data_IF_808895525510
#
_entry.id   IF_808895525510
#
_cell.length_a   1.000
_cell.length_b   1.000
_cell.length_c   1.000
_cell.angle_alpha   90.00
_cell.angle_beta   90.00
_cell.angle_gamma   90.00
#
_symmetry.space_group_name_H-M   'P 1'
#
loop_
_entity.id
_entity.type
_entity.pdbx_description
1 polymer ?
#
# COMPACT_ATOMS: atom_id res chain seq x y z
N UNK A 1 32.21 -39.85 -7.06
CA UNK A 1 32.58 -39.04 -6.63
C UNK A 1 33.49 -37.52 -7.09
N UNK A 2 33.36 -36.63 -7.89
CA UNK A 2 34.41 -35.73 -8.84
C UNK A 2 34.69 -35.21 -7.40
N UNK A 3 36.12 -35.49 -7.19
CA UNK A 3 37.30 -34.61 -6.43
C UNK A 3 38.22 -35.51 -6.51
N UNK A 4 38.57 -36.75 -6.42
CA UNK A 4 39.44 -37.93 -6.14
C UNK A 4 40.35 -37.77 -5.10
N UNK A 5 41.30 -37.57 -4.74
CA UNK A 5 42.44 -37.61 -3.29
C UNK A 5 42.48 -36.36 -2.99
N UNK A 6 41.76 -35.33 -3.44
CA UNK A 6 41.87 -33.99 -3.28
C UNK A 6 40.26 -33.43 -2.81
N UNK A 7 39.93 -34.27 -2.73
CA UNK A 7 37.77 -33.99 -1.87
C UNK A 7 38.07 -33.20 -0.81
N UNK A 8 38.90 -34.30 0.34
CA UNK A 8 38.67 -33.03 1.26
C UNK A 8 39.39 -31.43 1.73
N UNK A 9 40.02 -31.58 1.20
CA UNK A 9 40.80 -30.19 0.59
C UNK A 9 39.92 -28.94 0.01
N UNK A 10 39.47 -29.49 -0.76
CA UNK A 10 37.74 -28.79 -1.91
C UNK A 10 36.62 -28.50 -1.19
N UNK A 11 36.37 -29.63 -0.22
CA UNK A 11 35.64 -29.50 1.01
C UNK A 11 35.32 -28.98 2.27
N UNK A 12 36.90 -28.50 2.69
CA UNK A 12 37.41 -27.53 3.62
C UNK A 12 37.45 -25.90 3.13
N UNK A 13 38.05 -25.89 1.66
CA UNK A 13 37.49 -24.43 1.20
C UNK A 13 36.35 -23.78 1.15
N UNK A 14 35.87 -23.06 1.79
CA UNK A 14 35.09 -22.01 1.79
C UNK A 14 34.76 -21.78 0.80
N UNK A 15 35.83 -21.02 -0.12
CA UNK A 15 35.44 -20.29 -1.63
C UNK A 15 35.41 -21.64 -2.91
N UNK A 16 35.20 -22.73 -2.44
CA UNK A 16 35.10 -23.60 -3.20
C UNK A 16 34.31 -24.68 -2.93
N UNK A 17 34.02 -24.90 -1.93
CA UNK A 17 32.67 -25.58 -1.18
C UNK A 17 32.17 -24.27 -0.27
N UNK A 18 31.46 -23.43 -0.08
CA UNK A 18 31.11 -22.45 0.68
C UNK A 18 29.81 -23.01 1.95
N UNK A 19 30.03 -23.41 3.08
CA UNK A 19 29.13 -23.41 3.65
C UNK A 19 28.23 -22.41 4.66
N UNK A 20 27.45 -22.72 5.19
CA UNK A 20 25.93 -21.19 5.16
C UNK A 20 26.97 -20.58 6.22
N UNK A 21 27.80 -20.91 7.09
CA UNK A 21 28.54 -20.00 8.13
C UNK A 21 29.80 -19.01 7.02
N UNK A 22 30.17 -19.59 6.13
CA UNK A 22 30.99 -19.02 5.04
C UNK A 22 30.62 -18.10 4.31
N UNK A 23 29.50 -18.33 3.59
CA UNK A 23 28.14 -17.71 2.89
C UNK A 23 28.09 -16.30 4.25
N UNK A 24 27.39 -16.43 4.99
CA UNK A 24 27.01 -15.55 6.27
C UNK A 24 28.00 -14.66 6.10
N UNK A 25 29.27 -15.34 6.60
CA UNK A 25 30.67 -14.52 7.31
C UNK A 25 31.11 -13.18 5.93
N UNK A 26 31.30 -13.70 4.76
CA UNK A 26 31.37 -13.16 3.42
C UNK A 26 30.62 -12.34 2.83
N UNK A 27 28.60 -12.52 3.28
CA UNK A 27 27.82 -11.61 3.09
C UNK A 27 27.88 -10.43 3.67
N UNK A 28 28.33 -10.28 5.20
CA UNK A 28 28.49 -9.22 6.29
C UNK A 28 29.35 -8.90 6.38
N UNK A 29 31.18 -9.50 5.97
CA UNK A 29 31.96 -8.83 5.71
C UNK A 29 32.25 -7.85 4.47
N UNK A 30 31.26 -8.07 3.46
CA UNK A 30 31.07 -7.56 2.15
C UNK A 30 29.96 -5.82 2.00
N UNK A 31 29.62 -6.91 2.82
CA UNK A 31 28.09 -5.55 2.84
C UNK A 31 28.56 -4.81 4.33
N UNK A 32 29.35 -4.60 5.18
CA UNK A 32 29.60 -3.71 5.91
C UNK A 32 30.45 -3.15 5.29
N UNK A 33 31.73 -3.17 4.27
CA UNK A 33 32.84 -2.65 3.23
C UNK A 33 32.20 -2.27 2.31
N UNK A 34 30.95 -2.25 1.60
CA UNK A 34 30.43 -1.74 0.21
C UNK A 34 29.04 -0.52 1.09
N UNK A 35 28.33 -1.27 2.42
CA UNK A 35 27.12 -0.04 2.48
C UNK A 35 27.40 0.26 3.41
N UNK A 36 28.24 -0.04 4.90
CA UNK A 36 28.52 0.18 5.78
C UNK A 36 27.41 -0.25 7.43
N UNK A 37 27.42 0.09 8.13
CA UNK A 37 26.66 -0.18 9.38
C UNK A 37 25.48 -0.57 8.78
N UNK A 38 24.52 -1.81 9.04
CA UNK A 38 23.24 -2.13 8.69
C UNK A 38 22.27 -1.94 10.33
N UNK A 39 22.84 -1.48 11.50
CA UNK A 39 21.82 -1.68 12.11
C UNK A 39 21.96 -0.25 13.47
N UNK A 40 20.96 0.31 14.33
CA UNK A 40 21.62 1.47 15.10
C UNK A 40 21.68 2.37 14.79
N UNK A 41 22.47 3.28 14.87
CA UNK A 41 22.78 4.52 14.91
C UNK A 41 23.68 4.83 13.40
N UNK A 42 24.34 3.80 13.29
CA UNK A 42 25.68 3.28 12.13
C UNK A 42 24.78 3.72 10.90
N UNK A 43 22.76 3.41 10.98
CA UNK A 43 22.63 2.70 9.80
C UNK A 43 21.47 4.18 9.56
N UNK A 44 21.17 4.75 10.94
CA UNK A 44 20.61 6.35 10.84
C UNK A 44 21.46 7.09 10.35
N UNK A 45 22.36 7.20 10.53
CA UNK A 45 23.64 8.51 9.76
C UNK A 45 23.93 8.40 8.37
N UNK A 46 24.31 6.61 7.93
CA UNK A 46 24.00 6.64 6.59
C UNK A 46 22.96 6.77 5.68
N UNK A 47 21.95 6.38 6.58
CA UNK A 47 20.31 7.04 5.81
C UNK A 47 20.43 8.31 5.45
N UNK A 48 20.84 9.32 6.57
CA UNK A 48 20.36 10.81 6.12
C UNK A 48 21.62 11.25 5.60
N UNK A 49 22.89 10.72 5.52
CA UNK A 49 23.82 10.70 4.37
C UNK A 49 23.17 10.48 3.14
N UNK A 50 22.59 9.49 2.90
CA UNK A 50 21.90 8.87 1.54
C UNK A 50 21.09 10.17 0.97
N UNK A 51 19.97 10.09 1.99
CA UNK A 51 18.77 11.65 1.80
C UNK A 51 19.71 12.90 1.41
N UNK A 52 20.61 12.94 2.23
CA UNK A 52 21.35 14.63 1.57
C UNK A 52 22.22 14.46 0.28
N UNK A 53 23.08 13.26 0.10
CA UNK A 53 23.55 13.38 -0.90
C UNK A 53 22.45 13.14 -2.32
N UNK A 54 21.21 12.31 -2.53
CA UNK A 54 20.42 12.49 -3.42
C UNK A 54 19.55 13.75 -3.93
N UNK A 55 19.04 14.45 -2.67
CA UNK A 55 18.86 15.86 -2.72
C UNK A 55 20.05 16.96 -3.41
N UNK A 56 21.30 17.17 -3.41
CA UNK A 56 22.16 17.50 -4.14
C UNK A 56 22.20 16.79 -5.68
N UNK A 57 22.57 15.49 -5.53
CA UNK A 57 22.43 14.96 -7.44
C UNK A 57 21.44 15.55 -7.90
N UNK A 58 20.33 15.56 -7.29
CA UNK A 58 18.33 16.11 -7.49
C UNK A 58 17.90 17.76 -8.29
N UNK A 59 19.31 18.23 -7.62
CA UNK A 59 19.52 20.07 -7.52
C UNK A 59 17.93 20.19 -6.66
N UNK A 60 17.44 19.41 -5.97
CA UNK A 60 16.05 20.14 -5.11
C UNK A 60 16.24 19.28 -4.12
N UNK A 61 15.34 19.77 -2.82
CA UNK A 61 14.74 18.38 -2.03
C UNK A 61 13.41 17.81 -2.69
N UNK A 62 14.25 16.16 -2.59
CA UNK A 62 13.41 15.31 -3.42
C UNK A 62 12.75 14.53 -1.86
N UNK A 63 13.74 14.22 -0.66
CA UNK A 63 13.81 13.44 -0.17
C UNK A 63 13.80 13.88 1.20
N UNK A 64 13.05 13.72 2.13
CA UNK A 64 13.25 13.93 3.79
C UNK A 64 13.24 12.57 4.75
N UNK A 65 14.09 12.79 6.03
CA UNK A 65 13.88 11.28 6.63
C UNK A 65 13.79 12.24 7.89
N UNK A 66 13.07 11.40 8.58
CA UNK A 66 12.38 11.89 10.20
C UNK A 66 13.27 10.45 10.93
N UNK A 67 13.96 10.90 12.15
CA UNK A 67 13.82 9.57 13.30
C UNK A 67 13.78 9.92 14.52
N UNK A 68 13.23 9.43 15.39
CA UNK A 68 12.70 9.72 16.64
C UNK A 68 12.93 8.41 17.37
N UNK A 69 13.94 7.88 17.91
CA UNK A 69 14.48 6.28 18.57
C UNK A 69 14.64 5.85 17.46
N UNK A 70 13.50 5.04 17.66
CA UNK A 70 13.73 3.62 16.42
C UNK A 70 12.25 3.59 15.22
N UNK A 71 11.80 4.71 15.59
CA UNK A 71 10.72 5.27 14.78
C UNK A 71 11.71 5.79 13.88
N UNK A 72 11.09 5.19 12.29
CA UNK A 72 12.22 5.70 10.97
C UNK A 72 11.23 6.48 10.20
N UNK A 73 10.86 7.66 9.41
CA UNK A 73 10.06 8.06 8.50
C UNK A 73 10.92 8.55 7.27
N UNK A 74 11.07 7.80 5.82
CA UNK A 74 11.49 8.57 4.88
C UNK A 74 10.50 8.71 3.83
N UNK A 75 10.40 9.96 3.58
CA UNK A 75 9.33 10.62 2.41
C UNK A 75 9.94 11.26 0.96
N UNK A 76 9.85 10.54 0.13
CA UNK A 76 10.35 10.81 -1.43
C UNK A 76 9.12 11.64 -2.23
N UNK A 77 9.23 13.07 -3.01
CA UNK A 77 8.64 13.02 -4.08
C UNK A 77 9.83 13.22 -5.35
N UNK A 78 10.44 12.29 -6.12
CA UNK A 78 11.18 12.98 -7.19
C UNK A 78 11.31 13.89 -7.85
N UNK A 79 12.11 14.03 -9.15
CA UNK A 79 11.56 15.35 -9.80
C UNK A 79 11.11 14.35 -11.05
N UNK A 80 10.86 13.21 -11.22
CA UNK A 80 9.71 12.14 -12.01
C UNK A 80 8.34 13.00 -11.45
N UNK A 81 8.58 12.42 -9.88
CA UNK A 81 6.98 12.15 -9.47
C UNK A 81 6.62 14.26 -9.22
N UNK A 82 7.17 14.78 -9.39
CA UNK A 82 7.08 16.65 -9.09
C UNK A 82 6.55 17.05 -10.98
N UNK A 83 6.92 16.13 -11.73
CA UNK A 83 6.32 16.48 -12.47
C UNK A 83 5.33 15.88 -13.45
N UNK A 84 5.02 14.68 -12.60
CA UNK A 84 3.93 13.94 -12.85
C UNK A 84 2.66 14.78 -11.94
N UNK A 85 2.52 15.32 -10.88
CA UNK A 85 1.41 16.17 -10.05
C UNK A 85 1.81 17.83 -10.79
N UNK A 86 2.71 18.20 -11.64
CA UNK A 86 2.33 19.37 -12.02
C UNK A 86 1.74 19.50 -13.22
N UNK A 87 1.58 17.86 -14.40
CA UNK A 87 1.62 17.78 -15.73
C UNK A 87 0.35 16.77 -15.95
N UNK A 88 -0.26 15.96 -14.80
CA UNK A 88 -0.77 15.03 -15.21
C UNK A 88 -2.32 15.69 -14.26
N UNK A 89 -3.42 15.58 -15.08
CA UNK A 89 -4.79 16.19 -14.72
C UNK A 89 -5.32 15.19 -14.12
N UNK A 90 -4.81 14.02 -14.39
CA UNK A 90 -5.70 12.91 -13.37
C UNK A 90 -5.43 13.05 -11.86
N UNK A 91 -4.12 13.23 -11.55
CA UNK A 91 -3.09 13.57 -10.35
C UNK A 91 -4.00 14.50 -9.28
N UNK A 92 -5.11 14.98 -9.89
CA UNK A 92 -6.13 16.41 -9.37
C UNK A 92 -7.05 15.31 -8.82
N UNK A 93 -7.37 14.72 -9.66
CA UNK A 93 -9.08 13.86 -9.19
C UNK A 93 -8.68 12.44 -8.88
N UNK A 94 -8.41 11.46 -8.81
CA UNK A 94 -7.99 10.57 -8.01
C UNK A 94 -6.57 10.21 -7.83
N UNK A 95 -5.97 9.66 -7.00
CA UNK A 95 -4.83 9.17 -6.25
C UNK A 95 -5.05 7.71 -5.61
N UNK A 96 -4.55 6.66 -5.70
CA UNK A 96 -4.60 5.39 -5.62
C UNK A 96 -3.09 5.34 -4.13
N UNK A 97 -3.70 4.93 -2.86
CA UNK A 97 -2.02 4.96 -1.80
C UNK A 97 -2.70 3.28 -1.50
N UNK A 98 -1.98 2.67 -1.49
CA UNK A 98 -1.56 1.32 -0.90
C UNK A 98 -0.11 1.24 -0.12
N UNK A 99 -0.21 0.82 1.10
CA UNK A 99 1.06 -0.24 1.67
C UNK A 99 0.99 -1.29 1.98
N UNK A 100 2.27 -2.05 1.75
CA UNK A 100 3.05 -3.03 1.99
C UNK A 100 3.89 -3.13 2.85
N UNK A 101 3.72 -4.18 3.56
CA UNK A 101 4.92 -4.66 4.44
C UNK A 101 5.93 -5.49 4.76
N UNK A 102 6.81 -6.01 5.44
CA UNK A 102 8.00 -7.14 5.56
C UNK A 102 8.79 -6.91 3.98
N UNK A 103 8.78 -5.80 3.63
CA UNK A 103 9.72 -5.41 2.58
C UNK A 103 10.99 -5.52 2.61
N UNK A 104 11.70 -5.64 3.71
CA UNK A 104 12.68 -5.92 4.26
C UNK A 104 13.30 -6.60 5.60
N UNK A 105 14.26 -6.60 6.02
CA UNK A 105 14.56 -7.50 7.13
C UNK A 105 14.19 -6.75 8.89
N UNK A 106 14.07 -5.30 8.62
CA UNK A 106 13.53 -4.55 9.22
C UNK A 106 12.04 -4.24 9.25
N UNK A 107 11.17 -5.11 8.37
CA UNK A 107 10.14 -4.47 8.61
C UNK A 107 9.58 -3.74 7.91
N UNK A 108 10.15 -2.77 6.92
CA UNK A 108 9.84 -1.58 6.69
C UNK A 108 8.46 -1.49 5.69
N UNK A 109 7.81 -0.79 5.96
CA UNK A 109 6.55 -0.66 5.67
C UNK A 109 6.57 0.48 4.49
N UNK A 110 6.12 0.27 3.06
CA UNK A 110 6.14 1.17 1.63
C UNK A 110 5.05 1.23 1.54
N UNK A 111 4.54 2.82 1.30
CA UNK A 111 3.75 3.01 0.57
C UNK A 111 3.18 4.06 -0.75
N UNK A 112 3.20 3.16 -1.52
CA UNK A 112 3.22 4.26 -2.94
C UNK A 112 1.73 5.07 -3.21
N UNK A 113 2.01 6.35 -3.05
CA UNK A 113 0.79 6.97 -3.96
C UNK A 113 0.98 7.09 -5.48
N UNK A 114 -0.12 6.67 -6.16
CA UNK A 114 -0.24 6.75 -7.74
C UNK A 114 -1.56 7.73 -8.01
N UNK A 115 -1.27 8.36 -9.43
CA UNK A 115 -2.09 8.75 -10.40
C UNK A 115 -2.07 7.64 -11.95
N UNK A 116 -3.35 7.63 -11.71
CA UNK A 116 -3.77 6.91 -13.12
C UNK A 116 -3.66 7.73 -14.27
N UNK A 117 -3.11 6.83 -14.97
CA UNK A 117 -2.67 8.12 -16.63
C UNK A 117 -3.18 6.63 -17.64
N UNK A 118 -2.70 7.12 -19.25
CA UNK A 118 -2.66 6.18 -20.12
C UNK A 118 -1.72 5.12 -20.44
N UNK A 119 -0.63 5.52 -19.68
CA UNK A 119 0.50 4.51 -19.84
C UNK A 119 0.77 3.47 -18.13
N UNK A 120 -0.65 3.94 -18.02
CA UNK A 120 -0.72 2.94 -16.05
C UNK A 120 -0.69 3.90 -15.02
N UNK A 121 0.19 3.55 -13.42
CA UNK A 121 -0.17 4.10 -12.74
C UNK A 121 1.29 4.75 -12.52
N UNK A 122 1.37 6.48 -12.47
CA UNK A 122 2.44 7.00 -12.37
C UNK A 122 2.84 7.45 -11.26
N UNK A 123 3.86 7.54 -10.38
CA UNK A 123 4.03 7.59 -8.85
C UNK A 123 3.90 9.52 -8.56
N UNK A 124 3.16 9.79 -7.47
CA UNK A 124 2.89 10.98 -7.33
C UNK A 124 4.19 11.26 -5.41
N UNK A 125 4.59 10.21 -5.18
CA UNK A 125 4.98 10.03 -4.08
C UNK A 125 5.33 8.42 -3.41
N UNK A 126 6.24 8.79 -2.54
CA UNK A 126 7.03 7.13 -1.70
C UNK A 126 6.95 7.59 -0.12
N UNK A 127 6.20 6.72 0.50
CA UNK A 127 6.55 6.86 1.94
C UNK A 127 7.37 5.82 2.57
N UNK A 128 8.31 5.58 3.15
CA UNK A 128 8.85 4.31 4.23
C UNK A 128 8.71 4.71 5.96
N UNK A 129 8.27 3.70 6.25
CA UNK A 129 8.04 3.89 7.77
C UNK A 129 8.26 2.61 8.70
N UNK A 130 9.18 2.57 10.12
CA UNK A 130 9.16 1.41 10.66
C UNK A 130 8.05 0.80 11.23
N UNK A 131 6.36 1.50 11.02
CA UNK A 131 5.82 0.82 11.55
C UNK A 131 4.19 1.37 10.50
N UNK A 132 3.40 0.97 10.59
CA UNK A 132 1.96 1.58 10.19
C UNK A 132 1.17 2.13 11.56
N UNK A 133 1.80 2.52 12.09
CA UNK A 133 0.98 3.28 13.32
C UNK A 133 0.60 4.67 12.69
N UNK A 134 -0.66 5.05 12.87
CA UNK A 134 -1.32 6.21 12.64
C UNK A 134 -0.24 7.76 12.12
N UNK A 135 0.49 7.75 13.56
CA UNK A 135 1.46 8.92 14.04
C UNK A 135 2.37 8.46 12.82
N UNK A 136 2.99 7.63 12.68
CA UNK A 136 4.23 7.68 11.08
C UNK A 136 3.48 7.66 10.24
N UNK A 137 2.65 7.17 9.66
CA UNK A 137 1.51 7.21 8.20
C UNK A 137 1.68 8.93 7.99
N UNK A 138 0.69 9.16 9.06
CA UNK A 138 0.34 10.78 9.49
C UNK A 138 1.65 11.42 9.02
N UNK A 139 2.85 10.86 9.86
CA UNK A 139 4.26 11.87 9.45
C UNK A 139 4.77 12.04 7.96
N UNK A 140 4.67 10.58 7.71
CA UNK A 140 4.99 10.72 6.45
C UNK A 140 4.41 11.20 5.27
N UNK A 141 3.11 11.22 5.32
CA UNK A 141 2.33 11.70 4.52
C UNK A 141 2.23 13.35 4.91
N UNK A 142 2.66 14.16 5.81
CA UNK A 142 3.46 15.68 6.19
C UNK A 142 4.50 15.90 5.18
N UNK A 143 5.50 15.09 6.12
CA UNK A 143 7.09 15.40 5.09
C UNK A 143 6.55 15.19 3.53
N UNK A 144 5.89 14.14 3.05
CA UNK A 144 5.50 14.33 1.44
C UNK A 144 4.96 15.48 1.19
N UNK A 145 4.11 16.03 1.90
CA UNK A 145 3.28 16.92 1.36
C UNK A 145 4.30 18.57 1.09
N UNK A 146 5.01 18.24 1.91
CA UNK A 146 6.50 19.22 1.98
C UNK A 146 7.23 19.58 0.91
N UNK A 147 7.36 18.17 0.08
CA UNK A 147 8.31 18.07 -1.21
C UNK A 147 7.69 18.06 -2.23
N UNK A 148 6.39 18.43 -2.34
CA UNK A 148 5.37 18.58 -3.57
C UNK A 148 5.78 19.65 -4.10
N UNK A 149 5.72 19.95 -5.39
CA UNK A 149 5.85 20.74 -6.32
C UNK A 149 4.80 21.93 -5.83
N UNK A 150 4.86 23.26 -6.16
CA UNK A 150 3.99 24.64 -6.18
C UNK A 150 2.35 24.28 -6.70
N UNK A 151 2.57 23.72 -7.70
CA UNK A 151 1.40 23.44 -8.43
C UNK A 151 1.41 21.77 -8.15
N UNK A 152 1.27 20.95 -7.48
CA UNK A 152 1.08 20.06 -6.63
C UNK A 152 -0.35 19.63 -6.75
N UNK A 153 -0.79 18.63 -7.52
CA UNK A 153 -1.84 17.31 -8.24
C UNK A 153 -2.88 18.61 -9.19
N UNK A 154 -2.02 19.11 -9.74
CA UNK A 154 -2.63 19.86 -11.23
C UNK A 154 -2.86 21.19 -10.99
N UNK A 155 -2.16 21.82 -9.82
CA UNK A 155 -2.62 23.20 -9.34
C UNK A 155 -3.52 23.04 -8.13
N UNK A 156 -3.82 21.90 -7.54
CA UNK A 156 -4.83 21.76 -6.28
C UNK A 156 -4.18 21.85 -4.84
N UNK A 157 -2.86 21.62 -4.75
CA UNK A 157 -1.72 21.98 -3.97
C UNK A 157 -2.33 21.01 -2.10
N UNK A 158 -2.29 21.98 -1.60
CA UNK A 158 -2.70 21.08 -0.12
C UNK A 158 -4.04 20.32 -0.04
N UNK A 159 -5.09 21.01 -0.65
CA UNK A 159 -6.54 20.07 -1.28
C UNK A 159 -6.24 18.81 -1.41
N UNK A 160 -5.27 18.70 -2.13
CA UNK A 160 -4.94 17.43 -2.74
C UNK A 160 -6.00 16.78 -4.14
N UNK A 161 -6.09 14.85 -4.54
CA UNK A 161 -6.89 14.74 -4.95
C UNK A 161 -8.39 14.74 -4.59
N UNK A 162 -9.39 15.07 -5.92
CA UNK A 162 -10.53 14.69 -5.05
C UNK A 162 -10.58 13.20 -4.12
N UNK A 163 -10.06 12.25 -4.72
CA UNK A 163 -10.77 11.22 -4.37
C UNK A 163 -9.29 10.39 -4.16
N UNK A 164 -9.27 9.72 -2.79
CA UNK A 164 -8.16 8.35 -2.70
C UNK A 164 -9.15 6.67 -3.18
N UNK A 165 -8.60 6.20 -3.63
CA UNK A 165 -8.54 4.89 -3.30
C UNK A 165 -7.57 4.13 -2.46
N UNK A 166 -7.94 3.62 -1.29
CA UNK A 166 -6.90 2.83 -0.30
C UNK A 166 -7.74 1.52 0.14
N UNK A 167 -7.20 0.60 0.59
CA UNK A 167 -7.42 -0.95 1.27
C UNK A 167 -8.16 -0.03 2.45
N UNK A 168 -8.71 -1.37 3.41
CA UNK A 168 -9.66 -1.07 4.46
C UNK A 168 -8.56 -0.25 6.21
N UNK A 169 -7.25 -0.12 5.73
CA UNK A 169 -6.74 0.20 6.83
C UNK A 169 -6.93 1.44 7.41
N UNK A 170 -7.21 1.27 8.20
CA UNK A 170 -7.81 2.35 9.62
C UNK A 170 -6.82 2.91 9.57
N UNK A 171 -5.87 3.14 10.27
CA UNK A 171 -4.37 4.34 10.49
C UNK A 171 -4.14 4.95 8.83
N UNK A 172 -4.03 4.77 8.02
CA UNK A 172 -3.92 4.91 6.46
C UNK A 172 -5.28 5.99 6.35
N UNK A 173 -6.16 5.39 5.87
CA UNK A 173 -8.11 6.42 5.77
C UNK A 173 -7.83 7.43 6.68
N UNK A 174 -7.43 7.18 7.80
CA UNK A 174 -7.36 8.32 9.42
C UNK A 174 -6.59 9.49 9.13
N UNK A 175 -4.98 8.64 8.55
CA UNK A 175 -4.34 9.67 8.12
C UNK A 175 -4.49 10.75 7.05
N UNK A 176 -5.06 10.15 6.03
CA UNK A 176 -5.60 11.04 5.09
C UNK A 176 -6.67 11.74 5.02
N UNK A 177 -7.82 11.27 6.08
CA UNK A 177 -8.99 12.03 6.40
C UNK A 177 -8.60 13.14 6.88
N UNK A 178 -7.02 13.48 7.66
CA UNK A 178 -6.88 14.19 8.46
C UNK A 178 -6.15 15.36 7.92
N UNK A 179 -5.63 15.03 6.68
CA UNK A 179 -4.36 15.63 5.63
C UNK A 179 -5.12 16.34 4.55
N UNK A 180 -6.17 15.57 3.73
CA UNK A 180 -6.98 15.63 3.11
C UNK A 180 -8.51 15.86 3.14
N UNK A 181 -9.43 16.78 3.96
CA UNK A 181 -10.44 16.69 4.74
C UNK A 181 -11.53 16.52 3.84
N UNK A 182 -10.84 17.26 2.06
CA UNK A 182 -11.90 17.73 0.98
C UNK A 182 -12.17 16.48 0.02
N UNK A 183 -10.95 15.12 0.53
CA UNK A 183 -11.18 14.43 -0.64
C UNK A 183 -11.89 13.33 0.42
N UNK A 184 -12.38 12.69 -0.93
CA UNK A 184 -13.40 11.91 -0.98
C UNK A 184 -12.77 10.25 -0.68
N UNK A 185 -13.05 9.40 0.36
CA UNK A 185 -11.97 8.23 0.50
C UNK A 185 -12.96 6.80 0.37
N UNK A 186 -12.56 6.50 -0.86
CA UNK A 186 -13.37 5.18 -1.52
C UNK A 186 -12.36 3.76 -1.02
N UNK A 187 -12.67 2.79 -0.77
CA UNK A 187 -12.14 1.54 -0.80
C UNK A 187 -11.97 0.68 -2.03
N UNK A 188 -11.06 -0.01 -2.40
CA UNK A 188 -10.37 -1.13 -3.10
C UNK A 188 -11.66 -1.96 -3.35
N UNK A 189 -11.98 -2.69 -4.68
CA UNK A 189 -12.91 -3.11 -4.90
C UNK A 189 -12.01 -4.84 -4.33
N UNK A 190 -11.25 -4.79 -4.72
CA UNK A 190 -10.20 -5.82 -4.68
C UNK A 190 -10.03 -6.01 -2.98
N UNK A 191 -9.74 -5.34 -2.29
CA UNK A 191 -9.40 -5.39 -1.04
C UNK A 191 -10.75 -5.87 -0.20
N UNK A 192 -11.58 -4.76 -0.87
CA UNK A 192 -13.21 -5.09 -0.06
C UNK A 192 -13.72 -6.23 -0.12
N UNK A 193 -13.34 -7.02 -1.31
CA UNK A 193 -13.74 -8.66 -1.90
C UNK A 193 -12.88 -9.57 -1.27
N UNK A 194 -11.73 -9.14 -1.05
CA UNK A 194 -10.25 -10.14 -0.60
C UNK A 194 -11.14 -10.10 1.20
N UNK A 195 -11.13 -8.93 1.96
CA UNK A 195 -11.35 -8.95 3.58
C UNK A 195 -12.92 -9.59 3.10
N UNK A 196 -14.04 -9.75 2.64
CA UNK A 196 -15.07 -9.97 2.91
C UNK A 196 -14.69 -11.94 2.42
N UNK A 197 -14.46 -12.33 2.02
CA UNK A 197 -13.95 -13.44 1.48
C UNK A 197 -13.34 -14.37 3.12
N UNK A 198 -11.90 -13.61 3.38
CA UNK A 198 -11.31 -13.56 4.52
C UNK A 198 -12.41 -13.63 5.37
N UNK A 199 -13.30 -13.11 6.01
CA UNK A 199 -14.31 -12.85 7.04
C UNK A 199 -15.26 -14.17 6.64
N UNK A 200 -15.49 -14.34 5.53
CA UNK A 200 -16.54 -15.53 6.10
C UNK A 200 -15.53 -17.42 5.30
N UNK A 201 -14.58 -17.58 5.92
CA UNK A 201 -13.28 -18.18 5.78
C UNK A 201 -13.26 -18.36 7.01
N UNK A 202 -12.81 -17.48 7.96
CA UNK A 202 -11.99 -17.76 9.62
C UNK A 202 -13.44 -18.58 9.93
N UNK A 203 -12.33 -19.24 10.71
CA UNK A 203 -13.48 -20.58 11.24
C UNK A 203 -14.19 -20.01 12.72
N UNK A 204 -13.94 -18.89 13.26
CA UNK A 204 -14.92 -18.12 14.19
C UNK A 204 -15.85 -17.51 13.90
N UNK A 205 -16.16 -17.20 12.33
CA UNK A 205 -17.61 -17.02 11.96
C UNK A 205 -18.78 -18.57 11.45
N UNK A 206 -18.18 -19.35 11.54
CA UNK A 206 -18.69 -20.99 11.49
C UNK A 206 -19.55 -20.92 10.08
N UNK A 207 -18.92 -20.25 8.89
CA UNK A 207 -19.63 -20.22 7.85
C UNK A 207 -19.23 -21.79 7.16
N UNK A 208 -20.39 -22.38 7.29
CA UNK A 208 -20.16 -23.45 6.39
C UNK A 208 -19.50 -23.50 4.82
N UNK A 209 -18.83 -24.24 4.23
CA UNK A 209 -18.23 -24.46 2.94
C UNK A 209 -18.83 -24.22 2.15
N UNK A 210 -20.25 -24.72 1.97
CA UNK A 210 -21.60 -25.38 1.09
C UNK A 210 -21.76 -23.47 0.32
N UNK A 211 -22.46 -22.68 1.63
CA UNK A 211 -22.75 -21.16 2.03
C UNK A 211 -22.02 -20.25 1.34
N UNK A 212 -20.83 -20.43 1.92
CA UNK A 212 -19.61 -19.56 1.53
C UNK A 212 -19.63 -19.00 0.04
N UNK A 213 -19.55 -19.60 -1.60
CA UNK A 213 -19.75 -18.99 -2.60
C UNK A 213 -21.07 -18.66 -2.69
N UNK A 214 -22.23 -18.91 -2.32
CA UNK A 214 -23.44 -18.11 -3.03
C UNK A 214 -23.57 -16.82 -1.83
N UNK A 215 -22.80 -16.51 -0.99
CA UNK A 215 -22.83 -16.11 0.36
C UNK A 215 -21.96 -14.26 -0.21
N UNK A 216 -20.60 -14.83 -1.08
CA UNK A 216 -19.63 -14.35 -1.48
C UNK A 216 -19.89 -14.12 -2.90
N UNK A 217 -20.50 -14.89 -3.55
CA UNK A 217 -21.05 -14.06 -4.96
C UNK A 217 -22.45 -12.96 -4.47
N UNK A 218 -23.38 -13.04 -3.69
CA UNK A 218 -24.37 -12.21 -3.53
C UNK A 218 -23.36 -10.88 -2.63
N UNK A 219 -22.85 -10.81 -2.06
CA UNK A 219 -21.78 -9.89 -1.66
C UNK A 219 -21.08 -9.13 -2.84
N UNK A 220 -20.53 -10.10 -3.71
CA UNK A 220 -19.85 -9.13 -4.96
C UNK A 220 -20.55 -8.62 -5.73
N UNK A 221 -21.99 -8.85 -5.87
CA UNK A 221 -23.18 -8.15 -6.41
C UNK A 221 -23.34 -7.31 -6.07
N UNK A 222 -23.55 -6.57 -4.52
CA UNK A 222 -23.66 -5.49 -4.17
C UNK A 222 -22.39 -4.45 -4.62
N UNK A 223 -21.17 -5.00 -4.27
CA UNK A 223 -19.96 -4.29 -4.51
C UNK A 223 -20.18 -3.98 -5.79
N UNK A 224 -20.34 -5.20 -6.97
CA UNK A 224 -20.25 -4.20 -8.34
C UNK A 224 -21.61 -3.49 -8.99
N UNK A 225 -22.12 -3.65 -8.24
CA UNK A 225 -23.66 -2.98 -8.49
C UNK A 225 -23.34 -1.61 -9.83
N UNK A 226 -24.45 -1.80 -10.54
CA UNK A 226 -24.32 -0.12 -11.58
C UNK A 226 -25.94 0.62 -11.50
N UNK A 227 -26.47 0.57 -10.36
CA UNK A 227 -27.38 1.71 -10.23
C UNK A 227 -27.79 1.43 -8.53
N UNK A 228 -28.02 2.65 -7.77
CA UNK A 228 -28.57 2.41 -6.77
C UNK A 228 -29.82 1.49 -6.81
N UNK A 229 -30.95 1.48 -7.43
CA UNK A 229 -31.85 0.95 -7.32
C UNK A 229 -31.80 -0.43 -7.29
N UNK A 230 -30.42 -0.93 -8.01
CA UNK A 230 -29.96 -2.67 -7.94
C UNK A 230 -29.11 -2.69 -6.86
N UNK A 231 -28.54 -2.27 -6.52
CA UNK A 231 -27.73 -2.03 -5.25
C UNK A 231 -29.04 -2.25 -4.00
N UNK A 232 -29.95 -1.74 -3.63
CA UNK A 232 -30.67 -1.44 -3.26
C UNK A 232 -31.59 -2.81 -3.05
N UNK A 233 -32.22 -2.64 -4.24
CA UNK A 233 -32.92 -4.50 -4.44
C UNK A 233 -31.68 -5.31 -4.02
N UNK A 234 -31.03 -5.51 -4.51
CA UNK A 234 -30.27 -7.20 -3.86
C UNK A 234 -29.71 -6.85 -2.35
N UNK A 235 -29.75 -6.07 -1.89
CA UNK A 235 -29.31 -5.51 -0.81
C UNK A 235 -30.17 -6.20 0.49
N UNK A 236 -31.69 -5.67 -0.21
CA UNK A 236 -32.89 -6.06 0.68
C UNK A 236 -32.81 -7.75 0.47
N UNK A 237 -32.91 -8.13 -0.75
CA UNK A 237 -32.94 -9.79 -1.07
C UNK A 237 -32.20 -10.59 -0.16
N UNK A 238 -30.63 -9.86 -0.16
CA UNK A 238 -29.40 -10.99 0.68
C UNK A 238 -29.93 -10.54 1.70
N UNK A 239 -30.02 -9.48 2.83
CA UNK A 239 -30.17 -9.42 4.10
C UNK A 239 -31.56 -10.68 4.40
N UNK A 240 -32.82 -10.53 3.18
CA UNK A 240 -34.29 -11.40 3.63
C UNK A 240 -33.36 -12.66 3.34
N UNK A 241 -32.21 -13.24 2.57
CA UNK A 241 -32.13 -14.66 2.26
C UNK A 241 -31.93 -15.62 3.15
N UNK A 242 -32.53 -17.15 3.02
CA UNK A 242 -32.19 -17.92 3.93
C UNK A 242 -31.01 -18.22 4.51
N UNK A 243 -30.22 -17.90 3.51
CA UNK A 243 -28.70 -18.22 3.26
C UNK A 243 -27.75 -17.17 4.27
N UNK A 244 -28.59 -15.74 4.35
CA UNK A 244 -27.33 -15.00 5.37
C UNK A 244 -28.19 -14.87 6.88
N UNK A 245 -29.44 -15.15 6.47
CA UNK A 245 -29.99 -15.75 8.42
C UNK A 245 -29.93 -16.58 8.62
N UNK A 246 -29.17 -17.96 8.59
CA UNK A 246 -28.76 -18.81 9.05
C UNK A 246 -27.20 -18.62 9.66
N UNK A 247 -26.64 -17.21 8.77
CA UNK A 247 -25.21 -17.19 8.85
C UNK A 247 -24.68 -15.60 9.80
N UNK A 248 -25.58 -15.52 11.31
CA UNK A 248 -25.78 -14.06 11.63
C UNK A 248 -24.59 -13.24 11.87
N UNK A 249 -23.42 -13.88 12.05
CA UNK A 249 -22.43 -12.98 12.08
C UNK A 249 -21.94 -12.51 10.63
N UNK A 250 -22.29 -12.94 9.64
CA UNK A 250 -22.08 -12.52 8.19
C UNK A 250 -23.25 -11.47 8.00
N UNK A 251 -24.58 -11.68 8.54
CA UNK A 251 -25.57 -10.75 8.43
C UNK A 251 -25.10 -9.60 8.95
N UNK A 252 -24.36 -9.73 10.25
CA UNK A 252 -24.29 -8.31 10.87
C UNK A 252 -23.38 -7.56 10.26
N UNK A 253 -21.68 -7.99 9.94
CA UNK A 253 -21.30 -7.29 8.89
C UNK A 253 -21.67 -6.86 7.94
N UNK A 254 -22.78 -7.71 6.68
CA UNK A 254 -23.07 -6.80 6.17
C UNK A 254 -23.94 -5.62 6.45
N UNK A 255 -24.34 -5.94 7.30
CA UNK A 255 -25.46 -4.65 8.08
C UNK A 255 -24.54 -3.57 8.31
N UNK A 256 -23.60 -3.56 9.27
CA UNK A 256 -22.51 -2.92 9.67
C UNK A 256 -22.07 -2.03 8.60
N UNK A 257 -21.62 -2.57 7.47
CA UNK A 257 -21.04 -1.94 6.51
C UNK A 257 -22.05 -1.15 5.48
N UNK A 258 -23.25 -1.38 5.87
CA UNK A 258 -24.31 -0.59 4.81
C UNK A 258 -24.62 0.65 4.62
N UNK A 259 -23.69 1.57 6.39
CA UNK A 259 -24.16 2.93 6.48
C UNK A 259 -23.06 3.48 5.66
N UNK A 260 -21.90 2.87 5.28
CA UNK A 260 -20.75 2.95 4.22
C UNK A 260 -20.75 2.94 3.15
N UNK A 261 -21.60 2.10 2.65
CA UNK A 261 -21.79 1.89 0.96
C UNK A 261 -21.30 3.16 0.38
N UNK A 262 -21.67 4.16 0.31
CA UNK A 262 -20.99 4.99 -0.58
C UNK A 262 -19.27 4.66 -0.84
N UNK A 263 -18.60 4.21 -0.20
CA UNK A 263 -17.44 4.11 -0.03
C UNK A 263 -16.92 3.11 -0.82
N UNK A 264 -17.67 1.76 -0.88
CA UNK A 264 -17.27 0.59 -1.49
C UNK A 264 -17.95 0.10 -2.38
N UNK A 265 -19.46 0.65 -3.02
CA UNK A 265 -20.01 -0.15 -3.93
C UNK A 265 -19.95 0.29 -5.28
N UNK A 266 -20.07 0.41 -6.23
CA UNK A 266 -19.85 0.80 -7.55
C UNK A 266 -20.58 1.75 -7.95
N UNK A 267 -22.43 1.92 -7.54
CA UNK A 267 -23.30 2.69 -7.95
C UNK A 267 -22.81 4.35 -7.29
N UNK A 268 -22.71 4.16 -6.44
CA UNK A 268 -22.02 5.26 -5.62
C UNK A 268 -20.90 6.23 -6.25
N UNK A 269 -20.70 5.84 -7.13
CA UNK A 269 -19.02 6.75 -8.14
C UNK A 269 -19.85 7.22 -9.23
N UNK A 270 -20.36 7.59 -9.71
CA UNK A 270 -21.11 8.09 -10.72
C UNK A 270 -20.53 9.50 -10.94
N UNK A 271 -21.17 10.48 -9.69
CA UNK A 271 -20.49 11.77 -10.10
C UNK A 271 -19.16 11.72 -9.43
N UNK A 272 -18.24 11.06 -9.54
CA UNK A 272 -16.67 10.94 -9.34
C UNK A 272 -15.78 10.74 -10.39
N UNK A 273 -14.97 11.50 -10.90
CA UNK A 273 -13.85 11.22 -12.16
C UNK A 273 -12.81 10.54 -11.48
N UNK A 274 -12.73 9.31 -11.44
CA UNK A 274 -12.39 8.22 -11.21
C UNK A 274 -11.83 7.12 -12.50
N UNK A 275 -11.79 7.88 -13.18
CA UNK A 275 -11.08 7.05 -14.89
C UNK A 275 -11.27 5.92 -14.94
N UNK A 276 -12.00 5.30 -14.33
CA UNK A 276 -12.42 3.52 -14.56
C UNK A 276 -11.80 3.16 -13.62
N UNK A 277 -10.92 3.49 -12.62
CA UNK A 277 -10.26 3.14 -11.75
C UNK A 277 -11.28 2.81 -10.69
N UNK A 278 -10.88 1.63 -9.99
CA UNK A 278 -11.73 0.91 -8.74
C UNK A 278 -11.22 -0.03 -7.88
N UNK A 279 -9.73 -0.27 -8.21
CA UNK A 279 -9.23 -1.07 -7.37
C UNK A 279 -7.37 -0.27 -7.04
N UNK A 280 -6.60 -0.81 -6.47
CA UNK A 280 -5.16 -0.27 -5.87
C UNK A 280 -4.15 -0.84 -6.98
N UNK A 281 -4.56 -1.86 -7.64
CA UNK A 281 -4.22 -2.80 -8.53
C UNK A 281 -2.84 -1.29 -9.02
N UNK A 282 -2.84 -0.60 -9.51
CA UNK A 282 -1.70 0.41 -10.16
C UNK A 282 -1.00 0.54 -9.14
N UNK A 283 -1.06 0.53 -7.74
CA UNK A 283 -0.21 0.57 -6.61
C UNK A 283 0.39 -1.02 -6.22
N UNK A 284 -0.37 -2.09 -6.34
CA UNK A 284 0.19 -3.10 -6.06
C UNK A 284 1.14 -3.81 -7.23
N UNK A 285 1.25 -3.29 -8.23
CA UNK A 285 1.23 -3.65 -9.66
C UNK A 285 2.98 -2.58 -9.07
N UNK A 286 3.31 -1.64 -8.80
CA UNK A 286 4.45 -1.17 -8.37
C UNK A 286 5.50 -1.51 -7.10
N UNK A 287 4.60 -2.38 -6.31
CA UNK A 287 5.54 -3.49 -5.58
C UNK A 287 6.13 -4.35 -5.96
N UNK A 288 5.37 -5.05 -7.33
CA UNK A 288 5.61 -6.24 -8.49
C UNK A 288 6.94 -5.91 -8.87
N UNK A 289 6.96 -4.60 -9.47
CA UNK A 289 8.46 -4.14 -10.61
C UNK A 289 9.52 -3.40 -9.68
N UNK A 290 8.99 -3.64 -8.76
CA UNK A 290 10.39 -2.78 -7.52
C UNK A 290 11.43 -3.67 -7.33
N UNK A 291 11.68 -4.70 -7.64
CA UNK A 291 12.56 -6.33 -7.35
C UNK A 291 13.22 -6.71 -8.61
#
# INVERSE_FOLDING_TARGET
MEGGDEYFLSHADGSVCPDLNWCYYQYYKIFKTVYGPNYGEGMVEKLQEAVHQYNLDCQAKCAEVFVDNEDIVVALCTPLMKRVHELLESSSEVAIMDFSGNMDRYDTRIGFLIAPSLAGGLPLGIIMTSSESEVLVTKGLKMLQNLYPEKAFYGRGELGPKVFITDAAKNERNSLASLYPFATLLLCYFHTLQAFLRYITQAEHKVKKDDRVAIYDKYKDLVRSKSDEHFENNYQDFIASEILQRNRKVYDHVKDAYPNRQQWASCYRSDLIIRGNNTSNLAEANFLLGF
#
